data_IF_095541653891
#
_entry.id   IF_095541653891
#
_cell.length_a   1.000
_cell.length_b   1.000
_cell.length_c   1.000
_cell.angle_alpha   90.00
_cell.angle_beta   90.00
_cell.angle_gamma   90.00
#
_symmetry.space_group_name_H-M   'P 1'
#
loop_
_entity.id
_entity.type
_entity.pdbx_description
1 polymer ?
#
# COMPACT_ATOMS: atom_id res chain seq x y z
N UNK A 1 21.15 40.44 -32.50
CA UNK A 1 21.41 38.85 -32.55
C UNK A 1 20.16 38.41 -33.35
N UNK A 2 20.17 37.89 -34.39
CA UNK A 2 19.28 37.39 -35.33
C UNK A 2 17.87 36.71 -35.01
N UNK A 3 17.32 37.32 -35.26
CA UNK A 3 15.27 36.67 -35.12
C UNK A 3 15.25 35.43 -34.98
N UNK A 4 16.41 34.43 -35.92
CA UNK A 4 16.15 32.86 -36.34
C UNK A 4 16.88 32.29 -35.13
N UNK A 5 17.90 33.01 -34.27
CA UNK A 5 18.62 31.92 -33.17
C UNK A 5 17.74 32.53 -31.85
N UNK A 6 17.04 33.08 -31.87
CA UNK A 6 15.99 33.02 -30.63
C UNK A 6 14.68 32.32 -30.78
N UNK A 7 14.36 31.73 -32.11
CA UNK A 7 13.54 31.21 -32.51
C UNK A 7 14.09 29.36 -32.24
N UNK A 8 14.90 29.00 -32.73
CA UNK A 8 16.15 27.81 -32.45
C UNK A 8 16.07 27.87 -31.06
N UNK A 9 16.73 28.73 -29.81
CA UNK A 9 16.88 28.50 -28.79
C UNK A 9 15.49 27.88 -27.94
N UNK A 10 14.41 28.84 -28.41
CA UNK A 10 13.17 28.49 -27.65
C UNK A 10 12.26 27.16 -27.79
N UNK A 11 12.66 26.13 -29.63
CA UNK A 11 12.37 25.32 -29.70
C UNK A 11 13.30 24.23 -28.61
N UNK A 12 14.73 24.61 -28.99
CA UNK A 12 15.44 23.83 -27.96
C UNK A 12 14.94 23.60 -26.33
N UNK A 13 14.54 24.40 -25.86
CA UNK A 13 14.00 24.88 -24.67
C UNK A 13 12.66 24.24 -24.32
N UNK A 14 11.88 24.08 -25.00
CA UNK A 14 10.44 23.54 -25.14
C UNK A 14 10.50 22.13 -25.42
N UNK A 15 11.56 22.29 -26.09
CA UNK A 15 12.09 20.06 -26.65
C UNK A 15 12.72 19.80 -25.66
N UNK A 16 13.90 19.94 -24.57
CA UNK A 16 14.16 20.06 -23.63
C UNK A 16 13.32 19.86 -22.24
N UNK A 17 12.29 20.81 -21.77
CA UNK A 17 11.00 20.39 -20.95
C UNK A 17 10.49 19.40 -21.24
N UNK A 18 9.46 18.92 -22.85
CA UNK A 18 8.92 17.79 -23.09
C UNK A 18 9.72 16.59 -22.47
N UNK A 19 10.92 16.61 -22.72
CA UNK A 19 11.90 15.29 -22.61
C UNK A 19 11.78 15.65 -21.01
N UNK A 20 11.41 16.09 -19.93
CA UNK A 20 11.92 16.47 -18.94
C UNK A 20 10.19 15.69 -18.15
N UNK A 21 9.17 15.98 -18.70
CA UNK A 21 7.98 15.81 -18.70
C UNK A 21 7.59 14.33 -18.79
N UNK A 22 7.90 13.83 -19.73
CA UNK A 22 7.95 12.35 -20.36
C UNK A 22 8.93 11.69 -18.68
N UNK A 23 9.64 11.44 -18.77
CA UNK A 23 10.83 10.98 -17.27
C UNK A 23 10.42 11.42 -15.73
N UNK A 24 9.86 12.67 -16.03
CA UNK A 24 8.89 12.29 -14.68
C UNK A 24 7.88 11.95 -14.94
N UNK A 25 6.90 11.91 -15.46
CA UNK A 25 5.80 10.99 -16.30
C UNK A 25 6.41 9.41 -16.15
N UNK A 26 7.04 8.99 -16.10
CA UNK A 26 7.10 7.42 -16.27
C UNK A 26 7.70 7.27 -14.65
N UNK A 27 8.41 8.09 -14.12
CA UNK A 27 8.55 8.11 -12.82
C UNK A 27 7.24 7.72 -11.80
N UNK A 28 6.40 8.60 -12.24
CA UNK A 28 5.13 8.99 -11.60
C UNK A 28 4.63 7.85 -11.63
N UNK A 29 4.72 7.26 -12.76
CA UNK A 29 3.68 5.79 -13.54
C UNK A 29 3.69 4.80 -12.97
N UNK A 30 5.28 5.03 -12.81
CA UNK A 30 6.21 3.68 -11.88
C UNK A 30 5.91 3.41 -10.41
N UNK A 31 6.02 4.88 -9.77
CA UNK A 31 5.63 5.07 -7.93
C UNK A 31 3.76 4.45 -7.69
N UNK A 32 3.28 5.05 -9.15
CA UNK A 32 1.59 4.93 -8.96
C UNK A 32 1.31 3.26 -8.59
N UNK A 33 2.32 3.03 -9.91
CA UNK A 33 2.00 1.03 -10.13
C UNK A 33 2.24 0.50 -8.72
N UNK A 34 3.42 0.97 -7.85
CA UNK A 34 4.36 0.43 -6.65
C UNK A 34 3.36 0.36 -5.60
N UNK A 35 2.61 0.86 -5.74
CA UNK A 35 1.55 1.83 -4.46
C UNK A 35 0.34 1.13 -4.75
N UNK A 36 0.20 0.83 -5.78
CA UNK A 36 -1.22 -0.23 -6.45
C UNK A 36 -1.07 -1.41 -5.90
N UNK A 37 0.30 -1.69 -6.63
CA UNK A 37 0.82 -3.28 -6.25
C UNK A 37 1.10 -3.48 -4.03
N UNK A 38 1.46 -2.92 -3.78
CA UNK A 38 1.61 -2.61 -2.11
C UNK A 38 0.41 -2.68 -1.36
N UNK A 39 -0.94 -1.95 -1.92
CA UNK A 39 -2.31 -2.14 -1.41
C UNK A 39 -2.75 -3.34 -1.15
N UNK A 40 -2.58 -3.77 -2.84
CA UNK A 40 -3.03 -5.41 -3.32
C UNK A 40 -2.01 -6.08 -2.33
N UNK A 41 -0.99 -6.29 -1.98
CA UNK A 41 -0.42 -6.91 -1.14
C UNK A 41 -0.93 -7.19 0.47
N UNK A 42 -0.98 -5.54 0.65
CA UNK A 42 -1.41 -5.40 2.41
C UNK A 42 -2.64 -6.18 2.53
N UNK A 43 -3.87 -5.85 1.51
CA UNK A 43 -5.06 -6.58 1.51
C UNK A 43 -5.29 -8.50 1.38
N UNK A 44 -4.40 -8.90 0.77
CA UNK A 44 -3.90 -10.46 1.11
C UNK A 44 -3.39 -10.73 2.13
N UNK A 45 -2.40 -10.02 2.92
CA UNK A 45 -1.67 -10.58 4.03
C UNK A 45 -2.97 -10.04 4.84
N UNK A 46 -3.93 -8.72 4.77
CA UNK A 46 -5.58 -9.07 6.02
C UNK A 46 -6.10 -10.22 5.66
N UNK A 47 -6.36 -10.73 4.44
CA UNK A 47 -6.92 -11.98 4.55
C UNK A 47 -6.56 -13.50 5.16
N UNK A 48 -5.19 -13.21 5.06
CA UNK A 48 -4.54 -14.49 5.52
C UNK A 48 -4.71 -14.23 7.28
N UNK A 49 -4.23 -13.30 7.78
CA UNK A 49 -4.57 -12.75 9.04
C UNK A 49 -5.58 -12.98 10.18
N UNK A 50 -6.49 -13.04 8.85
CA UNK A 50 -8.00 -12.80 9.01
C UNK A 50 -8.46 -14.64 9.78
N UNK A 51 -7.97 -15.50 8.20
CA UNK A 51 -8.25 -17.15 8.52
C UNK A 51 -7.43 -17.57 9.99
N UNK A 52 -5.87 -16.96 9.68
CA UNK A 52 -5.61 -17.41 11.23
C UNK A 52 -6.03 -17.02 12.58
N UNK A 53 -7.11 -15.66 12.20
CA UNK A 53 -7.65 -15.24 13.48
C UNK A 53 -8.35 -16.33 13.45
N UNK A 54 -9.23 -16.25 12.46
CA UNK A 54 -10.60 -17.28 12.89
C UNK A 54 -10.41 -18.61 13.42
N UNK A 55 -9.29 -19.08 12.91
CA UNK A 55 -8.76 -20.55 13.40
C UNK A 55 -8.65 -20.77 14.33
N UNK A 56 -7.65 -19.76 15.18
CA UNK A 56 -7.61 -19.53 16.62
C UNK A 56 -8.77 -19.24 17.51
N UNK A 57 -9.44 -18.49 16.94
CA UNK A 57 -10.36 -18.41 17.66
C UNK A 57 -11.53 -19.83 17.96
N UNK A 58 -11.66 -20.44 17.33
CA UNK A 58 -12.27 -21.70 16.45
C UNK A 58 -11.77 -22.72 17.93
N UNK A 59 -10.70 -22.36 17.81
CA UNK A 59 -9.59 -23.75 18.90
C UNK A 59 -10.07 -23.01 20.48
N UNK A 60 -10.17 -21.34 20.59
CA UNK A 60 -10.27 -21.24 21.80
C UNK A 60 -12.02 -21.32 22.54
N UNK A 61 -12.78 -21.27 21.70
CA UNK A 61 -14.28 -22.04 21.82
C UNK A 61 -14.57 -23.35 21.71
N UNK A 62 -13.52 -24.08 21.82
CA UNK A 62 -13.50 -25.48 21.88
C UNK A 62 -12.68 -25.96 22.87
N UNK A 63 -11.29 -25.11 23.22
CA UNK A 63 -10.71 -25.12 24.66
C UNK A 63 -11.63 -24.75 25.92
N UNK A 64 -12.48 -23.75 25.61
CA UNK A 64 -13.68 -23.31 26.91
C UNK A 64 -14.88 -24.16 27.02
N UNK A 65 -14.98 -24.88 26.52
CA UNK A 65 -15.96 -26.40 26.40
C UNK A 65 -15.60 -27.29 27.65
N UNK A 66 -14.30 -27.19 28.21
CA UNK A 66 -13.63 -28.27 28.72
C UNK A 66 -13.34 -27.77 30.19
N UNK A 67 -13.08 -28.66 31.37
CA UNK A 67 -13.53 -28.56 32.61
C UNK A 67 -11.86 -27.69 32.81
N UNK A 68 -11.55 -26.65 33.11
CA UNK A 68 -10.50 -26.05 33.32
C UNK A 68 -10.06 -25.94 34.21
N UNK A 69 -8.39 -26.38 34.51
CA UNK A 69 -7.38 -26.34 35.25
C UNK A 69 -6.45 -25.07 34.70
N UNK A 70 -5.56 -25.12 35.82
CA UNK A 70 -4.63 -24.41 35.95
C UNK A 70 -3.61 -24.34 34.70
N UNK A 71 -3.25 -25.25 33.74
CA UNK A 71 -2.66 -25.12 32.63
C UNK A 71 -3.51 -25.20 31.65
N UNK A 72 -4.61 -25.32 31.42
CA UNK A 72 -5.56 -25.09 30.34
C UNK A 72 -6.15 -23.32 30.37
N UNK A 73 -5.93 -22.96 31.85
CA UNK A 73 -6.24 -21.19 31.71
C UNK A 73 -5.23 -20.45 31.36
N UNK A 74 -3.49 -21.35 31.52
CA UNK A 74 -2.71 -20.42 31.30
C UNK A 74 -2.49 -20.49 29.33
N UNK A 75 -2.71 -21.26 28.90
CA UNK A 75 -2.97 -21.96 27.67
C UNK A 75 -3.98 -21.10 26.95
N UNK A 76 -5.06 -20.77 27.13
CA UNK A 76 -6.23 -19.75 26.71
C UNK A 76 -5.90 -18.33 26.88
N UNK A 77 -4.64 -18.07 28.35
CA UNK A 77 -4.58 -17.02 28.77
C UNK A 77 -3.43 -16.38 26.92
N UNK A 78 -2.44 -17.39 26.99
CA UNK A 78 -1.72 -16.86 25.67
C UNK A 78 -1.93 -17.07 24.46
N UNK A 79 -3.16 -17.95 24.22
CA UNK A 79 -4.18 -17.65 22.87
C UNK A 79 -4.62 -16.85 22.33
N UNK A 80 -5.35 -15.92 23.74
CA UNK A 80 -6.32 -14.64 23.74
C UNK A 80 -5.27 -13.53 23.47
N UNK A 81 -3.91 -13.88 24.00
CA UNK A 81 -2.98 -12.64 23.24
C UNK A 81 -2.58 -12.59 22.07
N UNK A 82 -2.93 -13.65 21.38
CA UNK A 82 -2.08 -13.90 20.05
C UNK A 82 -3.29 -13.49 19.28
N UNK A 83 -4.88 -13.89 19.62
CA UNK A 83 -5.63 -13.52 19.01
C UNK A 83 -5.64 -11.86 18.90
N UNK A 84 -5.53 -11.25 19.60
CA UNK A 84 -5.50 -9.89 20.07
C UNK A 84 -4.32 -9.15 19.57
N UNK A 85 -3.27 -9.98 19.21
CA UNK A 85 -2.07 -9.45 18.27
C UNK A 85 -2.42 -9.81 16.45
N UNK A 86 -3.05 -10.46 16.10
CA UNK A 86 -3.75 -10.75 15.00
C UNK A 86 -4.52 -9.34 15.09
N UNK A 87 -5.70 -9.09 15.55
CA UNK A 87 -6.39 -8.10 15.44
C UNK A 87 -5.45 -6.73 14.97
N UNK A 88 -4.30 -6.59 16.15
CA UNK A 88 -3.74 -5.02 15.55
C UNK A 88 -2.94 -5.10 14.43
N UNK A 89 -2.83 -6.44 14.19
CA UNK A 89 -1.80 -6.76 12.72
C UNK A 89 -2.54 -6.63 11.87
N UNK A 90 -4.27 -6.73 11.65
CA UNK A 90 -4.73 -6.42 10.81
C UNK A 90 -5.13 -4.85 10.77
N UNK A 91 -5.50 -4.72 12.20
CA UNK A 91 -5.57 -2.87 11.70
C UNK A 91 -4.26 -2.39 11.16
N UNK A 92 -2.93 -2.52 11.33
CA UNK A 92 -2.15 -1.81 10.40
C UNK A 92 -2.13 -1.93 9.30
N UNK A 93 -2.06 -3.47 8.73
CA UNK A 93 -2.40 -3.47 7.49
C UNK A 93 -3.44 -2.96 6.40
N UNK A 94 -4.32 -2.96 6.91
CA UNK A 94 -5.56 -1.87 6.83
C UNK A 94 -5.06 -0.12 6.60
N UNK A 95 -4.54 0.11 7.51
CA UNK A 95 -4.02 1.22 7.73
C UNK A 95 -2.77 1.58 6.27
N UNK A 96 -2.06 0.62 6.30
CA UNK A 96 -0.60 0.72 5.15
C UNK A 96 -1.55 0.52 3.95
N UNK A 97 -2.64 -0.31 3.60
CA UNK A 97 -3.33 -0.50 2.79
C UNK A 97 -3.66 1.33 2.08
N UNK A 98 -4.57 1.36 3.10
CA UNK A 98 -4.75 2.94 3.08
C UNK A 98 -3.47 3.76 2.33
N UNK A 99 -2.87 3.91 3.30
CA UNK A 99 -1.44 4.70 2.94
C UNK A 99 -1.19 4.65 1.73
N UNK A 100 -1.29 3.38 0.98
CA UNK A 100 -0.40 3.12 -0.74
C UNK A 100 -1.49 3.57 -1.45
N UNK A 101 -3.19 3.27 -1.32
CA UNK A 101 -4.03 3.71 -2.16
C UNK A 101 -3.73 5.23 -2.17
N UNK A 102 -3.43 6.31 -1.63
CA UNK A 102 -3.69 8.07 -0.95
C UNK A 102 -2.37 8.39 -1.75
N UNK A 103 -1.01 7.49 -1.32
CA UNK A 103 0.46 7.72 -2.52
C UNK A 103 -0.08 7.37 -3.77
N UNK A 104 -0.80 6.23 -4.20
CA UNK A 104 -0.66 5.54 -5.46
C UNK A 104 -1.80 7.00 -5.92
N UNK A 105 -2.81 7.49 -5.76
CA UNK A 105 -3.72 8.71 -6.00
C UNK A 105 -2.93 9.94 -6.51
N UNK A 106 -1.92 9.94 -5.51
CA UNK A 106 -1.41 11.42 -5.87
C UNK A 106 -0.50 11.15 -7.22
N UNK A 107 0.37 9.90 -7.11
CA UNK A 107 1.10 9.74 -7.94
C UNK A 107 0.82 9.78 -9.68
N UNK A 108 -0.70 9.28 -9.59
CA UNK A 108 -2.15 9.00 -10.85
C UNK A 108 -2.24 10.64 -11.12
N UNK A 109 -2.44 11.43 -10.12
CA UNK A 109 -2.83 13.00 -10.45
C UNK A 109 -1.96 13.64 -11.15
N UNK A 110 -0.52 13.85 -10.39
CA UNK A 110 0.78 14.37 -11.39
C UNK A 110 1.04 13.84 -12.98
N UNK A 111 0.54 12.41 -12.84
CA UNK A 111 1.11 11.78 -14.36
C UNK A 111 0.55 11.90 -15.16
N UNK A 112 -0.87 12.27 -14.84
CA UNK A 112 -1.99 12.24 -15.86
C UNK A 112 -2.05 13.65 -15.97
N UNK A 113 -1.43 14.53 -15.51
CA UNK A 113 -0.95 16.29 -15.39
C UNK A 113 0.13 16.26 -16.54
N UNK A 114 1.30 15.60 -16.90
CA UNK A 114 2.33 15.51 -17.56
C UNK A 114 2.06 14.70 -18.55
N UNK A 115 1.12 14.04 -18.85
CA UNK A 115 0.39 13.64 -20.06
C UNK A 115 -0.34 14.47 -21.19
N UNK A 116 -0.75 15.68 -20.21
CA UNK A 116 -1.62 16.58 -21.02
C UNK A 116 -0.42 17.89 -21.39
N UNK A 117 0.71 17.55 -21.00
CA UNK A 117 1.80 18.21 -21.66
C UNK A 117 3.08 17.92 -22.29
N UNK A 118 2.84 16.26 -22.59
CA UNK A 118 4.09 16.36 -23.19
C UNK A 118 3.23 15.71 -24.73
#
# INVERSE_FOLDING_TARGET
>A
MTRRLSRCLSIAKKIGDRRVDKVLCAIFEREERAYMDAEKNYNEMVEEVEARREYRHGLIVELMKIERDFVLDECLAVLRAAEQEDFAEISRLIMMGHSAALRAGEKGRIARKLRKLA
#
